data_IF_249653122110
#
_entry.id   IF_249653122110
#
_cell.length_a   1.000
_cell.length_b   1.000
_cell.length_c   1.000
_cell.angle_alpha   90.00
_cell.angle_beta   90.00
_cell.angle_gamma   90.00
#
_symmetry.space_group_name_H-M   'P 1'
#
loop_
_entity.id
_entity.type
_entity.pdbx_description
1 polymer ?
#
# COMPACT_ATOMS: atom_id res chain seq x y z
N UNK A 1 -21.25 -2.42 11.37
CA UNK A 1 -19.58 -2.21 11.26
C UNK A 1 -19.03 -4.07 10.85
N UNK A 2 -18.41 -3.87 9.63
CA UNK A 2 -17.40 -4.94 9.23
C UNK A 2 -17.31 -5.51 10.41
N UNK A 3 -16.82 -6.62 10.13
CA UNK A 3 -15.14 -7.29 11.47
C UNK A 3 -13.65 -6.59 10.78
N UNK A 4 -13.92 -6.51 9.87
CA UNK A 4 -12.33 -6.50 9.57
C UNK A 4 -11.88 -4.73 9.83
N UNK A 5 -12.98 -3.66 9.55
CA UNK A 5 -13.18 -2.42 9.80
C UNK A 5 -13.08 -2.09 11.82
N UNK A 6 -13.84 -3.47 12.41
CA UNK A 6 -13.61 -2.89 13.82
C UNK A 6 -11.84 -3.15 14.26
N UNK A 7 -11.47 -4.08 13.64
CA UNK A 7 -10.00 -4.41 13.38
C UNK A 7 -9.38 -3.70 13.32
N UNK A 8 -9.69 -3.08 12.00
CA UNK A 8 -8.45 -1.57 11.86
C UNK A 8 -9.01 -0.05 12.60
N UNK A 9 -9.72 -0.44 13.05
CA UNK A 9 -10.29 1.01 14.38
C UNK A 9 -9.74 0.51 15.51
N UNK A 10 -9.15 -0.72 15.62
CA UNK A 10 -8.44 -0.95 17.11
C UNK A 10 -6.95 -0.94 16.86
N UNK A 11 -6.56 -1.42 15.60
CA UNK A 11 -5.00 -1.57 15.20
C UNK A 11 -4.94 -0.05 15.26
N UNK A 12 -5.55 0.68 14.15
CA UNK A 12 -5.52 1.91 14.15
C UNK A 12 -6.32 3.02 14.12
N UNK A 13 -6.07 3.55 15.33
CA UNK A 13 -7.49 5.05 15.63
C UNK A 13 -7.20 5.62 14.68
N UNK A 14 -8.71 5.38 13.51
CA UNK A 14 -9.01 5.86 12.52
C UNK A 14 -9.17 7.66 12.54
N UNK A 15 -9.45 7.74 13.57
CA UNK A 15 -10.13 8.81 14.00
C UNK A 15 -8.84 9.73 14.17
N UNK A 16 -8.02 9.08 14.50
CA UNK A 16 -6.55 9.89 15.29
C UNK A 16 -5.44 10.27 14.35
N UNK A 17 -5.82 9.02 13.56
CA UNK A 17 -4.38 8.96 12.12
C UNK A 17 -4.77 9.43 10.92
N UNK A 18 -6.49 9.28 10.30
CA UNK A 18 -7.04 9.61 9.08
C UNK A 18 -7.75 10.97 9.58
N UNK A 19 -7.52 11.89 9.25
CA UNK A 19 -8.67 13.38 9.08
C UNK A 19 -9.61 13.25 7.90
N UNK A 20 -10.49 13.86 7.63
CA UNK A 20 -11.37 14.40 6.43
C UNK A 20 -10.06 15.13 5.43
N UNK A 21 -10.49 14.67 3.96
CA UNK A 21 -9.96 14.63 3.00
C UNK A 21 -8.44 14.45 2.96
N UNK A 22 -7.97 13.40 3.67
CA UNK A 22 -6.12 13.20 3.92
C UNK A 22 -6.13 12.56 2.54
N UNK A 23 -4.50 12.75 1.81
CA UNK A 23 -4.25 12.01 0.83
C UNK A 23 -3.43 10.62 1.68
N UNK A 24 -4.03 9.47 1.43
CA UNK A 24 -3.13 8.48 1.89
C UNK A 24 -2.52 7.13 0.32
N UNK A 25 -1.36 6.90 0.83
CA UNK A 25 -1.03 5.86 0.59
C UNK A 25 -0.80 4.86 0.58
N UNK A 26 -1.31 3.86 -0.16
CA UNK A 26 -1.75 2.35 0.67
C UNK A 26 -0.70 1.39 -0.22
N UNK A 27 0.20 0.57 0.59
CA UNK A 27 0.89 -0.33 -0.22
C UNK A 27 0.14 -1.46 -0.05
N UNK A 28 0.58 -1.91 -1.55
CA UNK A 28 -0.65 -2.60 -2.33
C UNK A 28 0.72 -3.94 -2.71
N UNK A 29 0.86 -5.00 -1.60
CA UNK A 29 1.50 -6.17 -2.25
C UNK A 29 1.16 -7.02 -3.32
N UNK A 30 -0.05 -7.25 -2.74
CA UNK A 30 -0.82 -8.20 -3.68
C UNK A 30 -1.44 -9.42 -2.99
N UNK A 31 -0.88 -9.58 -1.71
CA UNK A 31 -1.32 -10.83 -0.64
C UNK A 31 -2.58 -9.96 -0.15
N UNK A 32 -2.92 -11.26 0.45
CA UNK A 32 -4.42 -11.24 1.66
C UNK A 32 -4.55 -9.99 2.12
N UNK A 33 -3.69 -9.39 3.05
CA UNK A 33 -3.47 -8.27 4.09
C UNK A 33 -3.36 -7.04 3.49
N UNK A 34 -2.44 -7.31 2.36
CA UNK A 34 -2.75 -5.25 1.82
C UNK A 34 -4.21 -4.96 0.83
N UNK A 35 -4.49 -6.19 0.40
CA UNK A 35 -5.60 -6.16 -0.49
C UNK A 35 -7.12 -5.55 0.57
N UNK A 36 -6.85 -6.79 1.93
CA UNK A 36 -8.11 -6.44 2.51
C UNK A 36 -7.99 -4.94 2.98
N UNK A 37 -6.85 -4.92 3.23
CA UNK A 37 -6.80 -3.71 4.13
C UNK A 37 -7.09 -2.13 3.27
N UNK A 38 -6.96 -2.62 1.63
CA UNK A 38 -7.38 -1.59 0.69
C UNK A 38 -9.05 -1.65 0.41
N UNK A 39 -9.44 -2.65 0.67
CA UNK A 39 -11.04 -2.72 0.50
C UNK A 39 -11.61 -2.23 1.61
N UNK A 40 -11.26 -2.27 2.99
CA UNK A 40 -11.32 -1.49 4.07
C UNK A 40 -11.81 -0.37 3.81
N UNK A 41 -10.49 0.51 3.36
CA UNK A 41 -10.19 1.76 3.50
C UNK A 41 -11.18 2.54 2.59
N UNK A 42 -11.19 1.73 1.12
CA UNK A 42 -12.44 2.42 0.27
C UNK A 42 -13.80 2.13 0.38
N UNK A 43 -14.27 1.18 1.57
CA UNK A 43 -15.18 1.06 1.83
C UNK A 43 -16.06 2.18 2.87
N UNK A 44 -14.93 1.90 3.84
CA UNK A 44 -15.07 3.14 4.55
C UNK A 44 -15.36 4.36 4.82
N UNK A 45 -13.92 4.74 3.29
CA UNK A 45 -13.71 6.43 2.88
C UNK A 45 -15.51 6.25 2.49
N UNK A 46 -15.86 5.76 1.23
CA UNK A 46 -17.61 5.65 1.01
C UNK A 46 -18.66 5.64 2.50
N UNK A 47 -18.98 4.93 2.89
CA UNK A 47 -19.39 5.18 3.61
C UNK A 47 -19.31 6.37 4.77
N UNK A 48 -19.06 6.80 4.95
CA UNK A 48 -18.59 8.07 6.41
C UNK A 48 -17.83 9.24 5.12
N UNK A 49 -18.33 9.32 3.73
CA UNK A 49 -18.01 10.28 2.93
C UNK A 49 -16.65 11.46 3.75
N UNK A 50 -15.57 10.87 4.25
CA UNK A 50 -14.58 11.12 4.37
C UNK A 50 -13.23 12.04 3.27
N UNK A 51 -13.70 11.82 2.04
CA UNK A 51 -13.60 12.72 0.56
C UNK A 51 -11.51 12.00 1.15
N UNK A 52 -11.12 10.71 1.73
CA UNK A 52 -10.08 10.21 1.30
C UNK A 52 -9.71 10.32 0.18
N UNK A 53 -8.36 10.86 -0.47
CA UNK A 53 -7.79 10.42 -1.63
C UNK A 53 -6.89 9.24 -1.49
N UNK A 54 -7.30 8.08 -1.98
CA UNK A 54 -7.12 6.72 -1.30
C UNK A 54 -5.90 6.38 -3.02
N UNK A 55 -4.59 6.47 -2.81
CA UNK A 55 -3.71 6.00 -4.10
C UNK A 55 -2.70 4.97 -3.75
N UNK A 56 -3.43 3.60 -4.30
CA UNK A 56 -2.29 2.30 -4.29
C UNK A 56 -1.38 2.16 -4.82
N UNK A 57 -0.24 2.14 -4.19
CA UNK A 57 1.16 2.14 -4.69
C UNK A 57 1.92 0.63 -4.76
N UNK A 58 1.96 0.23 -5.78
CA UNK A 58 2.30 -1.35 -5.64
C UNK A 58 4.30 -1.01 -6.00
N UNK A 59 4.81 -1.74 -5.27
CA UNK A 59 6.14 -1.48 -5.39
C UNK A 59 7.03 -3.39 -6.63
N UNK A 60 6.92 -2.58 -7.76
CA UNK A 60 7.43 -3.54 -8.89
C UNK A 60 9.25 -4.14 -8.74
N UNK A 61 9.78 -4.85 -7.65
CA UNK A 61 10.71 -5.07 -7.25
C UNK A 61 11.85 -5.44 -8.45
N UNK A 62 11.29 -5.36 -9.74
CA UNK A 62 12.36 -6.01 -10.76
C UNK A 62 12.67 -6.97 -11.24
N UNK A 63 11.90 -8.03 -10.31
CA UNK A 63 12.32 -9.80 -11.22
C UNK A 63 11.73 -9.71 -12.26
N UNK A 64 11.96 -10.38 -13.18
CA UNK A 64 11.26 -10.48 -14.51
C UNK A 64 9.65 -11.30 -14.51
N UNK A 65 10.00 -12.46 -13.68
CA UNK A 65 8.29 -13.03 -13.27
C UNK A 65 7.52 -12.26 -12.38
N UNK A 66 7.65 -11.09 -12.02
CA UNK A 66 7.10 -10.50 -11.20
C UNK A 66 5.58 -9.75 -12.04
N UNK A 67 4.59 -9.81 -11.41
CA UNK A 67 2.88 -9.67 -12.14
C UNK A 67 2.50 -8.61 -11.35
N UNK A 68 2.41 -7.75 -12.04
CA UNK A 68 1.27 -6.23 -11.37
C UNK A 68 -0.21 -6.00 -11.93
N UNK A 69 -0.31 -6.97 -12.98
CA UNK A 69 -1.90 -6.90 -13.56
C UNK A 69 -3.03 -7.63 -13.21
N UNK A 70 -2.91 -8.25 -11.76
CA UNK A 70 -3.88 -8.56 -10.94
C UNK A 70 -4.27 -7.53 -10.06
N UNK A 71 -3.06 -6.70 -9.82
CA UNK A 71 -3.56 -5.78 -8.53
C UNK A 71 -3.93 -4.55 -9.19
N UNK A 72 -3.78 -4.11 -10.43
CA UNK A 72 -4.16 -3.32 -11.22
C UNK A 72 -5.35 -3.68 -11.70
N UNK A 73 -6.00 -4.85 -11.99
CA UNK A 73 -7.39 -5.17 -12.13
C UNK A 73 -8.15 -4.78 -11.37
N UNK A 74 -7.62 -5.15 -9.78
CA UNK A 74 -8.94 -4.88 -8.54
C UNK A 74 -8.74 -3.36 -8.01
N UNK A 75 -7.45 -2.60 -8.48
CA UNK A 75 -7.64 -1.46 -7.82
C UNK A 75 -8.71 -0.48 -9.48
N UNK A 76 -8.75 -0.64 -10.20
CA UNK A 76 -9.52 -0.66 -11.53
C UNK A 76 -10.84 -0.71 -11.33
N UNK A 77 -11.01 -1.79 -10.43
CA UNK A 77 -12.59 -2.19 -10.52
C UNK A 77 -12.56 -1.58 -8.95
N UNK A 78 -12.20 -1.03 -8.16
CA UNK A 78 -12.80 -0.19 -6.89
C UNK A 78 -12.36 1.34 -7.56
N UNK A 79 -12.47 1.52 -8.38
CA UNK A 79 -12.68 3.51 -8.91
C UNK A 79 -11.13 4.06 -8.38
N UNK A 80 -10.07 3.30 -8.55
CA UNK A 80 -8.87 3.48 -8.26
C UNK A 80 -7.95 3.43 -9.00
N UNK A 81 -6.73 4.36 -9.24
CA UNK A 81 -5.78 3.94 -10.22
C UNK A 81 -4.18 3.57 -9.35
N UNK A 82 -3.98 2.18 -9.72
CA UNK A 82 -2.84 1.43 -9.22
C UNK A 82 -1.43 2.83 -9.54
N UNK A 83 -0.86 2.77 -8.82
CA UNK A 83 0.69 3.41 -9.15
C UNK A 83 1.82 2.24 -8.98
N UNK A 84 2.07 2.23 -9.89
CA UNK A 84 2.99 0.84 -10.01
C UNK A 84 4.75 1.90 -10.35
N UNK A 85 5.64 1.01 -9.22
CA UNK A 85 6.65 1.95 -9.31
C UNK A 85 8.04 0.86 -9.74
N UNK A 86 8.60 1.10 -10.33
CA UNK A 86 9.80 0.08 -10.27
C UNK A 86 10.99 0.10 -10.11
N UNK A 87 11.54 -0.65 -9.10
CA UNK A 87 12.73 -0.51 -8.13
C UNK A 87 13.49 -1.86 -9.31
N UNK A 88 15.42 -2.28 -8.71
CA UNK A 88 15.94 -2.95 -9.12
C UNK A 88 16.44 -4.17 -8.23
N UNK A 89 16.15 -4.84 -7.34
CA UNK A 89 16.39 -5.22 -6.52
C UNK A 89 17.28 -6.52 -6.99
N UNK A 90 17.45 -6.99 -7.77
CA UNK A 90 18.14 -7.73 -8.45
C UNK A 90 19.61 -7.69 -8.85
N UNK A 91 20.04 -6.37 -9.10
CA UNK A 91 20.99 -5.91 -9.29
C UNK A 91 21.25 -5.53 -8.13
N UNK A 92 20.99 -4.63 -6.90
CA UNK A 92 21.16 -4.40 -5.91
C UNK A 92 21.99 -5.59 -4.92
N UNK A 93 20.85 -6.72 -5.31
CA UNK A 93 21.25 -8.12 -4.72
C UNK A 93 22.58 -8.19 -4.94
N UNK A 94 23.56 -8.61 -6.22
CA UNK A 94 24.63 -8.61 -6.39
C UNK A 94 25.57 -7.30 -6.03
N UNK A 95 25.16 -6.58 -5.24
CA UNK A 95 26.45 -5.85 -4.83
C UNK A 95 26.34 -6.29 -3.39
N UNK A 96 25.30 -6.51 -2.80
CA UNK A 96 25.29 -6.42 -1.45
C UNK A 96 25.63 -8.11 -0.83
N UNK A 97 25.74 -8.72 0.15
CA UNK A 97 25.83 -9.99 0.43
C UNK A 97 24.58 -10.59 1.53
N UNK A 98 23.25 -9.68 1.64
CA UNK A 98 22.48 -9.83 2.10
C UNK A 98 21.08 -10.72 2.06
N UNK A 99 20.39 -10.91 2.82
CA UNK A 99 19.21 -12.08 2.99
C UNK A 99 18.38 -11.09 1.83
N UNK A 100 18.06 -12.27 0.97
CA UNK A 100 17.82 -11.88 -0.34
C UNK A 100 15.96 -11.54 0.08
N UNK A 101 15.43 -12.14 0.87
CA UNK A 101 13.95 -11.89 0.91
C UNK A 101 13.80 -10.29 2.19
N UNK A 102 14.64 -10.38 3.17
CA UNK A 102 14.59 -9.43 3.68
C UNK A 102 15.13 -7.54 3.22
N UNK A 103 16.29 -8.10 2.30
CA UNK A 103 16.48 -7.17 1.57
C UNK A 103 15.78 -6.21 0.54
N UNK A 104 14.77 -7.58 -0.18
CA UNK A 104 13.70 -7.12 -0.75
C UNK A 104 12.79 -6.29 -0.53
N UNK A 105 12.28 -6.59 1.24
CA UNK A 105 11.18 -6.53 1.67
C UNK A 105 11.66 -4.82 1.96
N UNK A 106 12.78 -5.18 2.65
CA UNK A 106 13.39 -3.64 2.84
C UNK A 106 13.41 -2.45 1.80
N UNK A 107 13.94 -2.49 0.70
CA UNK A 107 14.15 -2.02 -0.29
C UNK A 107 12.29 -1.10 -1.20
N UNK A 108 11.56 -2.43 -1.26
CA UNK A 108 10.25 -1.69 -1.23
C UNK A 108 9.39 -1.03 -0.78
N UNK A 109 10.30 -1.54 0.71
CA UNK A 109 9.65 0.02 1.47
C UNK A 109 9.71 1.33 1.88
N UNK A 110 11.14 1.43 1.69
CA UNK A 110 11.82 2.10 1.34
C UNK A 110 11.25 3.23 0.04
N UNK A 111 11.10 2.61 -0.98
CA UNK A 111 10.94 2.71 -2.50
C UNK A 111 9.13 3.51 -1.86
N UNK A 112 8.30 2.60 -1.16
CA UNK A 112 6.94 3.20 -0.95
C UNK A 112 6.93 4.84 -0.47
N UNK A 113 7.93 5.02 0.84
CA UNK A 113 8.09 5.95 1.49
C UNK A 113 8.46 7.08 0.74
N UNK A 114 9.42 6.50 -0.24
CA UNK A 114 9.78 7.83 -1.39
C UNK A 114 8.44 8.21 -2.15
N UNK A 115 7.86 7.22 -2.75
CA UNK A 115 6.53 7.65 -3.56
C UNK A 115 5.81 8.41 -2.63
N UNK A 116 5.61 8.27 -1.48
CA UNK A 116 4.31 8.75 -0.82
C UNK A 116 4.85 10.34 -0.63
N UNK A 117 5.99 10.49 -0.61
CA UNK A 117 6.31 11.89 -0.42
C UNK A 117 6.78 12.83 -1.96
N UNK A 118 6.94 12.00 -3.13
CA UNK A 118 6.21 12.67 -4.22
C UNK A 118 5.38 12.66 -4.23
N UNK A 119 4.39 12.16 -4.09
CA UNK A 119 2.65 12.53 -4.16
C UNK A 119 2.26 13.19 -3.12
N UNK A 120 3.21 13.67 -2.60
CA UNK A 120 2.84 15.04 -1.28
C UNK A 120 1.77 14.16 -0.31
N UNK A 121 2.06 13.22 0.23
CA UNK A 121 0.97 12.25 0.74
C UNK A 121 1.79 12.07 2.08
N UNK A 122 1.11 12.28 3.62
CA UNK A 122 1.81 12.26 4.93
C UNK A 122 1.33 11.28 5.14
N UNK A 123 0.15 10.31 4.91
CA UNK A 123 0.14 9.25 5.70
C UNK A 123 0.31 7.67 4.79
N UNK A 124 0.73 6.35 5.19
CA UNK A 124 0.70 5.36 4.44
C UNK A 124 0.37 4.20 5.27
N UNK A 125 -0.54 3.58 4.29
CA UNK A 125 -0.92 2.64 5.08
C UNK A 125 -0.74 1.32 4.80
N UNK A 126 -0.31 -0.15 5.54
CA UNK A 126 0.81 -1.00 5.16
C UNK A 126 -0.23 -2.36 5.61
N UNK A 127 -0.24 -3.11 4.87
CA UNK A 127 -1.90 -4.05 5.03
C UNK A 127 -0.76 -5.21 6.22
N UNK A 128 -0.02 -5.33 6.55
CA UNK A 128 0.84 -6.15 7.44
C UNK A 128 1.46 -5.52 8.42
N UNK A 129 1.07 -4.95 8.76
CA UNK A 129 1.59 -3.86 9.97
C UNK A 129 0.60 -3.00 10.36
N UNK A 130 0.17 -3.16 11.20
CA UNK A 130 -1.49 -1.85 11.53
C UNK A 130 -0.48 -1.40 12.69
N UNK A 131 0.52 -0.92 13.21
CA UNK A 131 0.89 -0.68 13.97
C UNK A 131 1.18 1.17 13.64
#
# INVERSE_FOLDING_TARGET
MKPAERLLRRALPINQLLKDNERVVIGVSGGADSLCLLLTLVGYNRRHQLNWQLLPVHIHPGFPDWKTARIEKICTRLGLNCIVKQIDVPQKLRQTHSDSCFFCARERRKALFQTAAELNCTKVALGHHLE
#
